data_IF_385749010135
#
_entry.id   IF_385749010135
#
_cell.length_a   1.000
_cell.length_b   1.000
_cell.length_c   1.000
_cell.angle_alpha   90.00
_cell.angle_beta   90.00
_cell.angle_gamma   90.00
#
_symmetry.space_group_name_H-M   'P 1'
#
loop_
_entity.id
_entity.type
_entity.pdbx_description
1 polymer ?
#
# COMPACT_ATOMS: atom_id res chain seq x y z
N UNK A 1 -39.91 25.97 24.95
CA UNK A 1 -38.74 25.50 24.19
C UNK A 1 -37.21 24.44 25.28
N UNK A 2 -37.32 23.00 24.68
CA UNK A 2 -36.59 22.07 25.20
C UNK A 2 -35.45 22.80 24.17
N UNK A 3 -34.26 22.76 25.49
CA UNK A 3 -32.71 22.98 24.79
C UNK A 3 -32.36 21.45 24.25
N UNK A 4 -32.52 21.17 23.46
CA UNK A 4 -31.59 19.97 22.45
C UNK A 4 -29.98 20.10 22.20
N UNK A 5 -29.71 19.43 23.53
CA UNK A 5 -28.15 19.72 23.78
C UNK A 5 -27.58 18.21 22.75
N UNK A 6 -27.05 18.74 21.81
CA UNK A 6 -26.56 17.74 20.65
C UNK A 6 -25.02 17.59 21.08
N UNK A 7 -25.05 16.48 21.87
CA UNK A 7 -23.83 15.72 21.96
C UNK A 7 -22.86 15.35 21.36
N UNK A 8 -21.71 15.42 20.78
CA UNK A 8 -21.14 14.27 19.88
C UNK A 8 -20.64 13.30 20.56
N UNK A 9 -20.40 11.96 20.00
CA UNK A 9 -20.03 10.74 20.44
C UNK A 9 -18.30 11.06 20.51
N UNK A 10 -17.45 10.72 21.45
CA UNK A 10 -16.70 10.81 21.28
C UNK A 10 -15.51 9.47 21.20
N UNK A 11 -14.69 9.83 19.94
CA UNK A 11 -14.19 8.56 19.47
C UNK A 11 -12.46 8.10 20.01
N UNK A 12 -12.09 6.92 21.33
CA UNK A 12 -11.28 6.46 21.61
C UNK A 12 -10.60 6.00 20.52
N UNK A 13 -9.46 6.33 19.96
CA UNK A 13 -8.84 5.69 18.92
C UNK A 13 -7.61 4.54 19.56
N UNK A 14 -7.47 4.47 20.71
CA UNK A 14 -6.50 3.65 21.14
C UNK A 14 -7.73 2.14 20.88
N UNK A 15 -8.63 2.07 21.84
CA UNK A 15 -9.84 1.65 21.48
C UNK A 15 -10.33 0.99 20.35
N UNK A 16 -10.38 1.76 19.38
CA UNK A 16 -10.47 1.36 17.90
C UNK A 16 -9.39 0.80 16.97
N UNK A 17 -8.31 1.11 17.30
CA UNK A 17 -7.02 0.00 17.26
C UNK A 17 -6.96 -1.09 17.78
N UNK A 18 -7.35 -1.34 19.00
CA UNK A 18 -7.58 -2.64 19.76
C UNK A 18 -8.66 -3.42 18.72
N UNK A 19 -9.80 -3.05 18.97
CA UNK A 19 -10.98 -3.53 17.90
C UNK A 19 -10.40 -3.64 16.24
N UNK A 20 -9.76 -3.29 16.26
CA UNK A 20 -9.22 -2.67 14.30
C UNK A 20 -8.00 -4.54 14.66
N UNK A 21 -7.44 -4.68 15.77
CA UNK A 21 -6.19 -5.75 15.58
C UNK A 21 -6.65 -7.10 15.97
N UNK A 22 -7.86 -6.78 17.09
CA UNK A 22 -8.80 -8.40 17.34
C UNK A 22 -9.86 -8.70 16.31
N UNK A 23 -10.57 -7.86 15.25
CA UNK A 23 -11.59 -8.22 14.99
C UNK A 23 -11.13 -8.05 13.57
N UNK A 24 -11.03 -7.25 12.92
CA UNK A 24 -10.87 -6.68 11.54
C UNK A 24 -9.27 -7.39 10.85
N UNK A 25 -8.39 -6.90 11.77
CA UNK A 25 -6.72 -7.59 10.90
C UNK A 25 -6.73 -8.71 11.56
N UNK A 26 -6.89 -9.69 11.80
CA UNK A 26 -6.81 -11.43 12.24
C UNK A 26 -4.86 -11.52 11.60
N UNK A 27 -4.95 -10.90 10.32
CA UNK A 27 -3.45 -11.01 9.82
C UNK A 27 -2.57 -9.67 10.33
N UNK A 28 -1.29 -9.67 10.77
CA UNK A 28 -0.78 -8.92 11.33
C UNK A 28 0.12 -7.95 10.21
N UNK A 29 -0.13 -8.81 8.91
CA UNK A 29 0.70 -8.53 7.64
C UNK A 29 -0.12 -7.82 6.62
N UNK A 30 -1.64 -7.36 6.97
CA UNK A 30 -2.26 -6.60 6.40
C UNK A 30 -1.66 -5.12 6.39
N UNK A 31 -0.71 -4.35 6.64
CA UNK A 31 0.06 -3.21 6.66
C UNK A 31 0.64 -2.87 5.75
N UNK A 32 1.41 -4.10 5.20
CA UNK A 32 2.22 -4.59 4.15
C UNK A 32 1.04 -4.08 2.81
N UNK A 33 -0.20 -4.52 2.77
CA UNK A 33 -0.75 -4.71 1.36
C UNK A 33 -1.52 -3.07 1.68
N UNK A 34 -1.98 -2.30 2.44
CA UNK A 34 -2.27 -1.05 2.51
C UNK A 34 -1.38 -0.10 2.93
N UNK A 35 0.21 -0.39 2.90
CA UNK A 35 1.01 0.86 2.62
C UNK A 35 1.68 0.21 0.90
N UNK A 36 1.53 -0.81 0.03
CA UNK A 36 1.54 -0.87 -0.94
C UNK A 36 0.69 -0.53 -1.73
N UNK A 37 -0.49 -0.55 -1.77
CA UNK A 37 -1.66 0.06 -2.22
C UNK A 37 -1.64 1.60 -2.17
N UNK A 38 -1.21 2.48 -1.04
CA UNK A 38 -1.11 3.63 -0.88
C UNK A 38 0.07 4.17 -1.89
N UNK A 39 1.33 3.46 -1.85
CA UNK A 39 2.38 3.85 -2.90
C UNK A 39 1.29 3.47 -4.70
N UNK A 40 0.90 2.54 -4.76
CA UNK A 40 0.39 2.01 -6.02
C UNK A 40 -0.83 3.59 -6.41
N UNK A 41 -1.46 3.68 -5.16
CA UNK A 41 -2.73 4.82 -5.83
C UNK A 41 -1.51 6.10 -6.36
N UNK A 42 -0.67 6.41 -5.17
CA UNK A 42 0.04 7.87 -5.50
C UNK A 42 0.29 7.97 -6.46
N UNK A 43 1.51 6.65 -7.34
CA UNK A 43 1.86 6.40 -8.53
C UNK A 43 1.01 7.09 -9.72
N UNK A 44 -0.47 6.26 -9.35
CA UNK A 44 -1.14 6.18 -10.41
C UNK A 44 -1.35 7.56 -10.54
N UNK A 45 -1.99 8.07 -9.41
CA UNK A 45 -2.20 9.67 -9.39
C UNK A 45 -1.23 10.53 -10.14
N UNK A 46 0.08 9.87 -10.64
CA UNK A 46 1.04 10.82 -10.69
C UNK A 46 0.75 10.79 -12.51
N UNK A 47 0.54 9.74 -12.68
CA UNK A 47 0.53 9.33 -14.04
C UNK A 47 -0.89 9.75 -15.17
N UNK A 48 -1.45 9.70 -14.19
CA UNK A 48 -3.07 10.45 -14.66
C UNK A 48 -2.56 11.72 -15.63
N UNK A 49 -1.57 12.39 -14.64
CA UNK A 49 -0.90 13.62 -14.69
C UNK A 49 0.00 13.76 -15.83
N UNK A 50 0.73 12.86 -15.89
CA UNK A 50 2.38 12.21 -16.82
C UNK A 50 1.82 10.56 -17.17
N UNK A 51 1.95 10.17 -18.37
CA UNK A 51 1.27 8.65 -19.00
C UNK A 51 2.43 8.34 -18.94
N UNK A 52 3.67 8.65 -19.15
CA UNK A 52 4.70 8.31 -19.41
C UNK A 52 5.77 8.31 -18.09
N UNK A 53 5.11 8.56 -16.87
CA UNK A 53 5.91 8.87 -15.51
C UNK A 53 5.88 7.36 -15.36
N UNK A 54 7.54 7.32 -14.92
CA UNK A 54 8.37 6.14 -14.85
C UNK A 54 7.74 5.49 -12.43
N UNK A 55 6.65 4.72 -12.84
CA UNK A 55 6.48 4.53 -11.08
C UNK A 55 7.17 3.82 -10.39
N UNK A 56 7.69 3.80 -9.18
CA UNK A 56 8.75 3.05 -8.37
C UNK A 56 8.30 3.20 -6.85
N UNK A 57 8.35 1.69 -6.18
CA UNK A 57 8.12 1.38 -4.88
C UNK A 57 9.53 0.99 -4.11
N UNK A 58 9.83 1.44 -3.26
CA UNK A 58 11.11 1.18 -3.00
C UNK A 58 11.08 0.87 -1.10
N UNK A 59 10.99 -0.21 -0.83
CA UNK A 59 11.18 -0.72 0.46
C UNK A 59 12.34 -1.14 1.43
N UNK A 60 12.64 -0.48 2.57
CA UNK A 60 13.83 -0.69 2.87
C UNK A 60 13.75 -1.04 4.44
N UNK A 61 14.43 -2.54 4.43
CA UNK A 61 15.13 -2.95 5.71
C UNK A 61 16.26 -2.31 6.42
N UNK A 62 16.32 -1.41 7.21
CA UNK A 62 16.94 -1.07 7.79
C UNK A 62 18.09 -1.52 9.13
N UNK A 63 18.68 -1.40 9.33
CA UNK A 63 19.39 -1.77 10.31
C UNK A 63 19.32 -1.72 11.96
N UNK A 64 18.45 -0.46 12.10
CA UNK A 64 18.28 -0.08 13.24
C UNK A 64 16.81 -0.67 13.27
N UNK A 65 16.57 -2.06 12.81
CA UNK A 65 15.42 -2.45 12.61
C UNK A 65 14.22 -1.70 11.73
N UNK A 66 14.19 -0.24 11.76
CA UNK A 66 13.27 0.52 10.61
C UNK A 66 13.14 -0.15 9.77
N UNK A 67 11.45 -0.14 9.38
CA UNK A 67 10.93 -0.57 8.02
C UNK A 67 10.44 0.69 7.30
N UNK A 68 10.46 1.33 5.88
CA UNK A 68 10.36 2.18 5.23
C UNK A 68 10.00 1.96 3.59
N UNK A 69 8.71 2.29 3.77
CA UNK A 69 8.11 2.08 2.83
C UNK A 69 7.75 3.54 1.54
N UNK A 70 8.43 3.43 0.94
CA UNK A 70 9.14 4.94 0.02
C UNK A 70 8.49 4.67 -2.06
N UNK A 71 7.20 5.85 -2.08
CA UNK A 71 7.23 5.68 -3.48
C UNK A 71 7.36 7.00 -3.92
N UNK A 72 7.39 7.31 -5.55
CA UNK A 72 8.03 8.47 -5.99
C UNK A 72 6.38 8.57 -6.70
N UNK A 73 5.62 8.49 -6.03
CA UNK A 73 4.02 9.01 -6.63
C UNK A 73 3.86 10.76 -6.74
N UNK A 74 2.61 11.11 -6.88
CA UNK A 74 2.28 12.14 -6.36
C UNK A 74 2.33 13.45 -5.42
N UNK A 75 2.49 12.58 -4.41
CA UNK A 75 2.95 13.22 -2.79
C UNK A 75 1.64 13.64 -1.92
N UNK A 76 1.96 14.17 -1.01
CA UNK A 76 0.92 15.05 0.10
C UNK A 76 1.28 16.40 -0.27
N UNK A 77 0.84 17.54 0.02
CA UNK A 77 0.66 18.76 0.31
C UNK A 77 0.46 18.55 2.06
N UNK A 78 0.97 19.60 2.83
CA UNK A 78 0.45 19.86 3.96
C UNK A 78 -1.23 19.82 4.68
N UNK A 79 -2.46 20.92 4.01
CA UNK A 79 -3.63 20.35 3.89
C UNK A 79 -4.22 19.06 3.44
N UNK A 80 -3.47 18.60 2.78
CA UNK A 80 -3.95 16.87 2.07
C UNK A 80 -3.59 15.82 3.68
N UNK A 81 -1.83 16.04 4.24
CA UNK A 81 -1.54 15.45 5.37
C UNK A 81 -2.85 15.65 6.68
N UNK A 82 -3.46 16.85 7.08
CA UNK A 82 -3.74 16.97 7.83
C UNK A 82 -5.00 16.26 7.48
N UNK A 83 -5.77 16.66 6.65
CA UNK A 83 -6.79 15.68 6.14
C UNK A 83 -6.91 14.43 5.99
N UNK A 84 -6.29 13.48 5.47
CA UNK A 84 -5.94 12.44 5.27
C UNK A 84 -5.47 11.34 6.78
N UNK A 85 -4.64 12.20 7.27
CA UNK A 85 -3.82 11.42 8.35
C UNK A 85 -4.44 11.46 9.42
N UNK A 86 -4.94 12.82 9.71
CA UNK A 86 -5.63 13.09 11.15
C UNK A 86 -7.06 12.53 11.46
N UNK A 87 -7.77 12.64 10.20
CA UNK A 87 -9.59 12.53 9.81
C UNK A 87 -9.61 11.14 10.19
N UNK A 88 -10.09 10.44 10.81
CA UNK A 88 -9.89 8.97 10.45
C UNK A 88 -11.59 8.50 9.50
N UNK A 89 -11.29 7.67 8.72
CA UNK A 89 -12.45 7.88 7.69
C UNK A 89 -12.35 8.28 6.57
N UNK A 90 -11.85 9.65 6.36
CA UNK A 90 -11.60 10.41 5.64
C UNK A 90 -10.51 9.81 4.57
N UNK A 91 -10.70 9.97 3.29
CA UNK A 91 -9.95 9.19 2.10
C UNK A 91 -10.22 10.18 0.35
N UNK A 92 -9.06 11.24 0.32
CA UNK A 92 -8.34 12.13 -1.31
C UNK A 92 -9.69 10.75 -2.37
N UNK A 93 -9.90 9.75 -2.07
CA UNK A 93 -10.48 8.77 -3.47
C UNK A 93 -11.90 9.23 -3.36
N UNK A 94 -12.88 8.96 -2.56
CA UNK A 94 -13.62 8.96 -2.11
C UNK A 94 -14.72 10.21 -3.15
N UNK A 95 -14.73 11.33 -3.69
CA UNK A 95 -14.92 12.88 -4.02
C UNK A 95 -14.22 12.66 -5.36
N UNK A 96 -13.61 12.04 -5.88
CA UNK A 96 -12.96 11.87 -7.81
C UNK A 96 -14.03 11.14 -8.50
N UNK A 97 -14.17 11.33 -9.40
CA UNK A 97 -15.05 10.85 -11.02
C UNK A 97 -14.32 9.34 -10.86
N UNK A 98 -13.01 9.23 -10.89
CA UNK A 98 -12.35 8.50 -11.37
C UNK A 98 -11.93 7.20 -10.16
N UNK A 99 -13.24 7.60 -8.76
CA UNK A 99 -12.71 6.87 -7.30
C UNK A 99 -12.84 5.28 -7.74
N UNK A 100 -13.17 4.69 -8.95
CA UNK A 100 -12.96 3.30 -8.91
C UNK A 100 -11.44 3.03 -9.64
N UNK A 101 -10.73 3.46 -9.60
CA UNK A 101 -9.01 3.44 -10.12
C UNK A 101 -8.64 3.38 -8.78
N UNK A 102 -8.73 3.95 -7.96
CA UNK A 102 -8.11 3.86 -6.76
C UNK A 102 -8.23 2.22 -5.74
N UNK A 103 -7.32 1.80 -5.22
CA UNK A 103 -7.75 0.61 -4.54
C UNK A 103 -7.80 0.89 -2.99
N UNK A 104 -7.39 1.84 -2.10
CA UNK A 104 -7.22 2.67 -0.80
C UNK A 104 -8.93 3.29 -0.32
N UNK A 105 -9.81 2.46 -0.13
CA UNK A 105 -11.19 3.36 -0.59
C UNK A 105 -11.96 4.51 1.07
N UNK A 106 -10.87 3.45 2.16
CA UNK A 106 -11.40 3.82 3.47
C UNK A 106 -11.35 4.77 4.68
N UNK A 107 -9.56 5.40 4.34
CA UNK A 107 -8.64 6.43 5.22
C UNK A 107 -8.74 5.66 6.39
N UNK A 108 -8.85 4.47 6.55
CA UNK A 108 -8.23 3.80 7.30
C UNK A 108 -6.82 2.44 7.50
N UNK A 109 -6.57 2.75 6.46
CA UNK A 109 -5.27 1.74 6.08
C UNK A 109 -4.18 1.95 6.86
N UNK A 110 -3.80 3.00 6.65
CA UNK A 110 -2.69 3.71 7.71
C UNK A 110 -2.91 2.92 9.10
N UNK A 111 -4.25 2.87 9.69
CA UNK A 111 -4.01 2.87 11.35
C UNK A 111 -3.70 1.24 11.09
N UNK A 112 -3.56 0.26 9.99
CA UNK A 112 -3.10 -1.15 10.34
C UNK A 112 -1.73 -1.14 10.44
N UNK A 113 -0.90 0.03 10.39
CA UNK A 113 0.34 -0.20 11.15
C UNK A 113 0.52 0.14 12.46
N UNK A 114 -0.27 0.21 12.99
CA UNK A 114 -0.47 0.15 14.68
C UNK A 114 -0.73 -0.76 15.22
N UNK A 115 -0.68 -2.32 14.34
CA UNK A 115 -0.73 -3.60 15.08
C UNK A 115 0.96 -3.62 15.53
N UNK A 116 1.53 -2.74 14.70
CA UNK A 116 2.82 -4.10 14.55
C UNK A 116 4.16 -2.68 14.67
N UNK A 117 3.21 -1.30 14.76
CA UNK A 117 4.24 -0.36 15.66
C UNK A 117 3.46 0.59 16.65
N UNK A 118 4.21 1.43 17.33
CA UNK A 118 4.00 2.18 18.23
C UNK A 118 3.64 3.93 17.66
N UNK A 119 4.50 4.36 16.58
CA UNK A 119 4.56 5.34 15.81
C UNK A 119 4.68 5.17 14.58
N UNK A 120 4.18 5.74 13.63
CA UNK A 120 4.38 6.08 12.60
C UNK A 120 4.18 7.38 11.79
N UNK A 121 6.08 7.48 11.31
CA UNK A 121 6.35 8.65 10.41
C UNK A 121 6.06 8.78 9.27
N UNK A 122 5.01 9.50 8.59
CA UNK A 122 4.82 9.88 7.35
C UNK A 122 6.07 11.36 6.69
N UNK A 123 6.64 11.11 5.76
CA UNK A 123 7.20 12.35 5.29
C UNK A 123 6.72 12.32 3.81
N UNK A 124 6.34 13.46 3.00
CA UNK A 124 6.19 13.35 1.98
C UNK A 124 6.33 15.11 1.35
N UNK A 125 6.08 14.88 0.04
CA UNK A 125 6.65 16.31 -0.85
C UNK A 125 5.72 16.42 -2.09
N UNK A 126 4.97 16.79 -2.27
CA UNK A 126 3.89 16.65 -3.66
C UNK A 126 4.45 17.23 -4.50
N UNK A 127 3.86 16.70 -5.64
CA UNK A 127 4.59 16.83 -7.08
C UNK A 127 4.38 18.04 -7.43
N UNK A 128 3.44 19.15 -6.81
CA UNK A 128 2.61 20.43 -7.04
C UNK A 128 2.72 21.39 -5.76
N UNK A 129 3.23 21.15 -4.86
CA UNK A 129 3.94 21.92 -3.67
C UNK A 129 5.91 21.52 -3.72
N UNK A 130 6.74 22.59 -3.52
CA UNK A 130 8.42 22.43 -2.94
C UNK A 130 8.26 21.86 -1.56
N UNK A 131 7.64 22.47 -0.86
CA UNK A 131 7.47 22.25 0.59
C UNK A 131 6.90 20.63 1.22
N UNK A 132 8.04 19.89 2.03
CA UNK A 132 8.50 18.44 2.64
C UNK A 132 7.42 19.22 4.10
N UNK A 133 6.29 17.81 4.06
CA UNK A 133 5.34 18.02 5.20
C UNK A 133 6.21 16.51 6.10
N UNK A 134 6.64 16.57 7.19
CA UNK A 134 6.65 15.35 8.03
C UNK A 134 5.40 15.19 9.18
N UNK A 135 4.47 13.93 9.23
CA UNK A 135 3.71 13.79 9.67
C UNK A 135 3.98 12.79 11.38
N UNK A 136 4.02 12.75 12.46
CA UNK A 136 3.94 11.78 13.18
C UNK A 136 3.16 11.33 14.12
N UNK A 137 2.26 10.29 13.71
CA UNK A 137 1.44 9.94 14.70
C UNK A 137 1.63 8.79 15.74
N UNK A 138 1.01 8.87 16.77
CA UNK A 138 0.97 8.13 18.04
C UNK A 138 0.09 7.41 18.46
N UNK A 139 -0.04 6.01 18.36
CA UNK A 139 -1.10 4.83 18.90
C UNK A 139 -2.02 5.31 20.09
N UNK A 140 -1.57 6.40 20.43
CA UNK A 140 -2.46 7.02 21.75
C UNK A 140 -3.11 8.04 21.06
N UNK A 141 -3.09 8.77 20.21
CA UNK A 141 -4.11 9.45 18.97
C UNK A 141 -3.53 10.51 19.21
N UNK A 142 -1.89 10.93 19.46
CA UNK A 142 -1.58 11.92 19.38
C UNK A 142 -0.33 12.27 17.75
N UNK A 143 -0.49 13.77 17.65
CA UNK A 143 0.46 13.73 16.49
C UNK A 143 1.07 14.96 16.40
N UNK A 144 2.40 15.20 15.75
CA UNK A 144 2.71 16.31 15.26
C UNK A 144 3.28 16.41 13.90
N UNK A 145 3.09 17.36 13.13
CA UNK A 145 3.11 18.06 12.02
C UNK A 145 4.52 19.09 11.85
N UNK A 146 5.52 18.91 11.06
CA UNK A 146 6.62 19.97 10.91
C UNK A 146 6.33 19.92 9.20
N UNK A 147 7.50 21.21 9.36
CA UNK A 147 7.60 21.31 8.05
C UNK A 147 9.67 21.51 7.71
N UNK A 148 10.16 20.52 7.25
CA UNK A 148 11.55 20.38 7.12
C UNK A 148 12.01 21.19 5.80
N UNK A 149 13.08 21.97 6.40
CA UNK A 149 13.33 23.54 5.18
C UNK A 149 14.30 22.07 4.65
N UNK A 150 14.12 21.30 3.84
CA UNK A 150 14.69 19.80 3.28
C UNK A 150 14.66 20.07 1.87
N UNK A 151 15.79 19.84 0.81
CA UNK A 151 14.94 19.28 -0.42
C UNK A 151 15.01 17.75 -0.52
N UNK A 152 13.92 17.65 -1.41
CA UNK A 152 13.49 15.89 -1.35
C UNK A 152 12.70 15.68 -2.29
N UNK A 153 13.27 14.52 -3.27
CA UNK A 153 12.18 14.18 -4.39
C UNK A 153 10.46 13.94 -4.35
N UNK A 154 9.84 14.01 -5.05
CA UNK A 154 8.70 14.11 -5.07
C UNK A 154 8.28 12.28 -4.89
N UNK A 155 7.12 12.35 -4.38
CA UNK A 155 6.47 11.60 -3.41
C UNK A 155 6.26 10.97 -2.17
N UNK A 156 6.05 10.01 -1.01
CA UNK A 156 6.00 10.37 -0.08
C UNK A 156 6.80 9.10 0.76
N UNK A 157 6.99 8.91 1.94
CA UNK A 157 7.87 7.46 2.87
C UNK A 157 7.02 7.87 4.13
N UNK A 158 6.64 6.46 4.03
CA UNK A 158 6.25 5.97 5.63
C UNK A 158 7.31 4.90 6.36
N UNK A 159 7.91 5.20 7.56
CA UNK A 159 8.56 4.94 8.48
C UNK A 159 8.05 4.02 9.65
N UNK A 160 8.34 3.24 9.82
CA UNK A 160 7.68 2.07 11.30
C UNK A 160 8.86 1.90 11.63
N UNK A 161 8.56 1.77 13.30
CA UNK A 161 9.75 1.00 14.14
C UNK A 161 9.01 0.06 14.60
N UNK A 162 9.20 -1.47 14.71
CA UNK A 162 8.76 -2.54 14.80
C UNK A 162 8.28 -2.38 16.85
N UNK A 163 7.85 -3.03 17.05
CA UNK A 163 7.18 -3.32 18.38
C UNK A 163 8.15 -4.83 18.89
N UNK A 164 8.57 -4.64 19.75
CA UNK A 164 9.17 -5.97 20.11
C UNK A 164 8.56 -7.47 19.78
N UNK A 165 7.10 -7.57 20.00
CA UNK A 165 6.57 -9.00 19.66
C UNK A 165 6.38 -9.14 18.42
N UNK A 166 6.71 -8.07 17.39
CA UNK A 166 6.53 -8.50 16.00
C UNK A 166 8.17 -8.27 15.21
N UNK A 167 9.21 -8.24 15.89
CA UNK A 167 10.32 -7.75 15.32
C UNK A 167 10.90 -8.90 14.27
N UNK A 168 10.33 -10.31 14.76
CA UNK A 168 10.33 -10.98 13.76
C UNK A 168 9.73 -11.15 12.13
N UNK A 169 8.87 -10.05 12.08
CA UNK A 169 8.05 -9.69 10.92
C UNK A 169 9.12 -9.06 10.07
N UNK A 170 9.85 -8.56 10.67
CA UNK A 170 10.88 -7.42 9.63
C UNK A 170 12.34 -7.97 9.72
N UNK A 171 12.42 -9.71 10.02
CA UNK A 171 13.59 -10.03 9.29
C UNK A 171 13.67 -10.35 7.64
N UNK A 172 14.42 -10.39 6.89
CA UNK A 172 15.26 -10.15 5.68
C UNK A 172 13.95 -11.23 5.13
N UNK A 173 14.13 -12.31 4.87
CA UNK A 173 13.34 -13.57 4.45
C UNK A 173 12.17 -13.91 4.66
N UNK A 174 11.86 -13.18 6.15
CA UNK A 174 10.40 -13.27 6.35
C UNK A 174 9.90 -12.31 5.78
N UNK A 175 10.27 -11.07 5.34
CA UNK A 175 9.40 -9.68 5.41
C UNK A 175 9.74 -9.80 3.57
N UNK A 176 10.35 -10.33 2.87
CA UNK A 176 10.63 -10.59 1.54
C UNK A 176 9.46 -11.26 0.96
N UNK A 177 9.28 -12.83 1.69
CA UNK A 177 7.92 -13.32 1.18
C UNK A 177 6.79 -12.73 1.79
N UNK A 178 6.37 -12.11 2.46
CA UNK A 178 5.08 -11.01 2.68
C UNK A 178 5.38 -9.94 1.63
N UNK A 179 6.27 -9.43 1.28
CA UNK A 179 6.00 -8.71 0.53
C UNK A 179 5.66 -9.35 -0.75
N UNK A 180 6.30 -10.04 -1.39
CA UNK A 180 6.10 -10.90 -2.08
C UNK A 180 4.54 -11.35 -2.23
N UNK A 181 3.88 -11.51 -1.47
CA UNK A 181 2.87 -12.33 -1.04
C UNK A 181 1.43 -11.02 -1.38
N UNK A 182 2.08 -9.77 -1.15
CA UNK A 182 0.97 -8.56 -1.46
C UNK A 182 1.15 -8.17 -2.98
N UNK A 183 2.61 -7.78 -3.28
CA UNK A 183 3.33 -7.19 -4.59
C UNK A 183 3.26 -7.82 -5.65
N UNK A 184 2.95 -8.97 -5.56
CA UNK A 184 3.61 -9.87 -6.97
C UNK A 184 2.61 -9.34 -8.23
N UNK A 185 1.34 -9.24 -7.57
CA UNK A 185 0.83 -8.77 -8.56
C UNK A 185 0.74 -7.24 -9.29
N UNK A 186 1.29 -6.54 -8.34
CA UNK A 186 1.04 -4.84 -8.73
C UNK A 186 1.85 -4.48 -9.77
N UNK A 187 1.63 -3.45 -10.78
CA UNK A 187 1.42 -2.87 -11.67
C UNK A 187 2.80 -1.94 -12.01
N UNK A 188 3.27 -1.49 -10.56
CA UNK A 188 5.03 -0.63 -10.75
C UNK A 188 6.00 -2.12 -10.27
N UNK A 189 7.53 -1.92 -10.10
CA UNK A 189 8.20 -2.34 -9.79
C UNK A 189 8.68 -1.96 -8.03
N UNK A 190 8.83 -3.21 -7.67
CA UNK A 190 8.93 -3.27 -5.87
C UNK A 190 10.64 -3.59 -5.23
N UNK A 191 11.21 -2.49 -5.19
CA UNK A 191 12.53 -3.46 -4.60
C UNK A 191 12.33 -3.04 -3.41
N UNK A 192 13.10 -4.41 -2.98
CA UNK A 192 13.78 -4.35 -1.15
C UNK A 192 14.96 -4.50 -1.23
N UNK A 193 15.02 -3.09 0.35
CA UNK A 193 17.17 -2.73 0.06
C UNK A 193 16.98 -3.33 1.62
N UNK A 194 18.37 -3.96 1.54
CA UNK A 194 19.22 -4.02 3.15
C UNK A 194 20.46 -3.80 2.57
N UNK A 195 21.44 -4.92 2.34
CA UNK A 195 22.79 -4.79 1.84
C UNK A 195 22.56 -4.62 0.29
N UNK A 196 21.78 -4.83 -0.29
CA UNK A 196 21.66 -4.87 -2.04
C UNK A 196 20.18 -4.88 -2.52
N UNK A 197 19.97 -3.69 -3.50
CA UNK A 197 18.44 -3.67 -4.10
C UNK A 197 18.32 -5.05 -4.53
N UNK A 198 16.88 -5.63 -4.54
CA UNK A 198 16.39 -6.59 -4.73
C UNK A 198 15.19 -6.60 -5.50
N UNK A 199 14.61 -6.67 -6.86
CA UNK A 199 13.60 -6.42 -7.34
C UNK A 199 12.03 -7.85 -6.77
N UNK A 200 11.33 -7.12 -5.92
CA UNK A 200 10.63 -8.19 -5.41
C UNK A 200 9.53 -8.79 -6.15
N UNK A 201 9.06 -8.10 -7.50
CA UNK A 201 7.72 -8.28 -8.33
C UNK A 201 8.22 -8.63 -9.81
N UNK A 202 6.71 -8.62 -10.06
CA UNK A 202 7.03 -8.72 -11.62
C UNK A 202 6.37 -7.54 -12.00
N UNK A 203 6.37 -6.22 -12.54
CA UNK A 203 5.57 -5.16 -12.68
C UNK A 203 4.69 -5.03 -14.00
N UNK A 204 4.81 -5.80 -15.23
CA UNK A 204 3.73 -6.42 -15.92
C UNK A 204 3.50 -8.09 -16.17
N UNK A 205 2.55 -8.32 -15.44
CA UNK A 205 2.98 -9.85 -15.05
C UNK A 205 1.78 -10.17 -17.12
N UNK A 206 1.75 -11.36 -17.19
CA UNK A 206 1.96 -11.92 -18.82
C UNK A 206 0.38 -11.68 -19.40
N UNK A 207 -0.77 -11.91 -17.87
CA UNK A 207 -1.95 -11.95 -18.06
C UNK A 207 -2.47 -10.43 -18.40
N UNK A 208 -2.05 -9.63 -17.65
CA UNK A 208 -2.30 -8.35 -18.15
C UNK A 208 -2.09 -7.68 -19.54
N UNK A 209 -1.25 -8.38 -20.19
CA UNK A 209 -0.94 -8.06 -22.18
C UNK A 209 -1.94 -9.01 -22.27
N UNK A 210 -2.56 -8.24 -23.20
CA UNK A 210 -4.09 -8.91 -23.98
C UNK A 210 -3.16 -9.49 -25.21
N UNK A 211 -2.11 -9.03 -25.74
CA UNK A 211 -1.41 -9.78 -26.80
C UNK A 211 -0.73 -10.89 -26.15
N UNK A 212 -0.50 -11.48 -24.84
CA UNK A 212 -0.05 -12.97 -24.78
C UNK A 212 -0.08 -14.06 -25.14
N UNK A 213 0.54 -14.50 -25.79
CA UNK A 213 0.46 -15.83 -26.19
C UNK A 213 0.14 -17.02 -25.24
N UNK A 214 -0.79 -18.13 -25.56
CA UNK A 214 -0.68 -19.10 -24.81
C UNK A 214 0.32 -19.83 -24.34
N UNK A 215 1.04 -20.06 -24.93
CA UNK A 215 2.80 -20.39 -24.77
C UNK A 215 2.98 -19.72 -23.35
N UNK A 216 2.66 -18.03 -23.61
CA UNK A 216 3.34 -17.75 -22.24
C UNK A 216 2.56 -17.17 -20.89
N UNK A 217 1.14 -17.42 -21.31
CA UNK A 217 0.23 -18.07 -20.41
C UNK A 217 0.85 -18.72 -19.48
N UNK A 218 0.93 -20.49 -20.10
CA UNK A 218 1.15 -21.74 -19.46
C UNK A 218 2.57 -21.86 -18.71
N UNK A 219 3.83 -21.14 -19.31
CA UNK A 219 4.80 -21.10 -18.73
C UNK A 219 4.89 -20.02 -16.98
N UNK A 220 3.71 -19.37 -17.76
CA UNK A 220 3.67 -17.95 -16.51
C UNK A 220 2.64 -19.20 -15.18
N UNK A 221 1.70 -20.15 -15.58
CA UNK A 221 0.88 -20.81 -14.81
C UNK A 221 1.77 -21.95 -14.45
N UNK A 222 2.63 -22.68 -15.00
CA UNK A 222 3.80 -23.76 -14.63
C UNK A 222 4.76 -23.07 -13.11
N UNK A 223 5.02 -21.92 -13.35
CA UNK A 223 5.79 -21.25 -12.51
C UNK A 223 4.82 -21.00 -10.84
N UNK A 224 3.68 -20.71 -11.33
CA UNK A 224 2.49 -20.24 -10.10
C UNK A 224 2.48 -21.26 -9.60
N UNK A 225 1.69 -22.16 -9.92
CA UNK A 225 1.49 -23.39 -9.46
C UNK A 225 2.15 -24.66 -9.46
N UNK A 226 3.78 -24.30 -9.67
CA UNK A 226 4.68 -25.52 -9.54
C UNK A 226 4.52 -27.01 -10.48
N UNK A 227 3.47 -26.59 -11.45
CA UNK A 227 3.22 -27.61 -11.98
C UNK A 227 2.44 -27.23 -13.87
N UNK A 228 2.76 -27.99 -14.34
CA UNK A 228 1.94 -27.52 -15.91
C UNK A 228 0.27 -27.72 -15.48
N UNK A 229 0.30 -26.41 -16.56
CA UNK A 229 -1.66 -26.27 -16.60
C UNK A 229 -1.79 -26.99 -17.64
N UNK A 230 -2.84 -27.34 -17.97
CA UNK A 230 -3.68 -28.20 -19.18
C UNK A 230 -3.88 -27.36 -20.70
N UNK A 231 -4.17 -25.92 -19.80
CA UNK A 231 -4.66 -25.10 -20.78
C UNK A 231 -4.73 -23.50 -19.87
N UNK A 232 -5.19 -22.53 -20.75
CA UNK A 232 -4.93 -20.73 -20.00
C UNK A 232 -6.13 -20.14 -21.20
N UNK A 233 -6.85 -19.56 -20.42
CA UNK A 233 -7.19 -18.41 -21.14
C UNK A 233 -7.72 -16.93 -20.30
N UNK A 234 -7.15 -15.98 -21.35
CA UNK A 234 -7.51 -14.80 -20.87
C UNK A 234 -8.88 -14.09 -20.53
N UNK A 235 -9.36 -13.77 -19.62
CA UNK A 235 -10.85 -13.35 -18.70
C UNK A 235 -10.57 -11.73 -18.54
N UNK A 236 -11.47 -11.33 -19.55
CA UNK A 236 -12.23 -10.26 -19.01
C UNK A 236 -13.33 -9.51 -19.36
N UNK A 237 -13.44 -8.68 -18.45
CA UNK A 237 -14.79 -8.39 -18.71
C UNK A 237 -15.50 -7.16 -19.46
N UNK A 238 -16.49 -6.92 -19.95
CA UNK A 238 -16.80 -5.88 -21.30
C UNK A 238 -16.50 -4.62 -20.49
N UNK A 239 -16.66 -4.13 -19.25
CA UNK A 239 -16.37 -3.39 -18.58
C UNK A 239 -14.98 -2.79 -17.84
N UNK A 240 -13.80 -3.55 -18.35
CA UNK A 240 -12.65 -3.29 -18.13
C UNK A 240 -12.05 -3.61 -16.15
N UNK A 241 -13.48 -4.44 -15.51
CA UNK A 241 -13.21 -4.15 -14.16
C UNK A 241 -12.60 -5.49 -13.22
N UNK A 242 -12.72 -6.49 -14.13
CA UNK A 242 -11.89 -8.08 -14.00
C UNK A 242 -10.91 -8.36 -15.40
N UNK A 243 -9.65 -8.27 -15.24
CA UNK A 243 -8.83 -8.72 -16.36
C UNK A 243 -8.06 -10.13 -15.46
N UNK A 244 -7.82 -11.39 -16.16
CA UNK A 244 -7.05 -12.33 -15.60
C UNK A 244 -6.90 -13.29 -16.50
N UNK A 245 -6.29 -14.23 -15.85
CA UNK A 245 -6.30 -15.51 -16.50
C UNK A 245 -6.68 -17.21 -15.78
N UNK A 246 -7.66 -17.84 -16.84
CA UNK A 246 -7.94 -18.88 -16.28
C UNK A 246 -7.05 -20.17 -16.87
N UNK A 247 -6.77 -21.06 -15.60
CA UNK A 247 -5.86 -21.90 -15.64
C UNK A 247 -6.15 -23.00 -15.42
N UNK A 248 -6.48 -23.80 -16.31
CA UNK A 248 -7.23 -25.60 -16.00
C UNK A 248 -5.73 -26.72 -15.81
N UNK A 249 -5.82 -26.93 -14.52
CA UNK A 249 -5.05 -27.70 -13.65
C UNK A 249 -5.00 -29.24 -14.03
N UNK A 250 -4.56 -29.97 -14.15
CA UNK A 250 -4.60 -31.39 -14.19
C UNK A 250 -5.00 -32.36 -13.58
N UNK A 251 -5.48 -31.32 -11.92
CA UNK A 251 -5.25 -32.20 -10.73
C UNK A 251 -6.31 -31.27 -9.87
N UNK A 252 -7.28 -31.45 -9.00
CA UNK A 252 -7.94 -30.96 -8.20
C UNK A 252 -7.49 -30.23 -7.16
N UNK A 253 -7.38 -28.66 -7.05
CA UNK A 253 -6.50 -27.98 -5.76
C UNK A 253 -7.69 -29.07 -4.22
N UNK A 254 -7.33 -28.99 -3.77
CA UNK A 254 -8.04 -28.77 -2.32
C UNK A 254 -8.10 -27.63 -1.54
#
# INVERSE_FOLDING_TARGET
MENENNNLFQVNLKGMIALLSEHIYSNPNTFVRELLQNCVDAITALRNIDENYAGRIDVYLNEDGSLVFQDNGIGLKEEEVYRFLTVIGESSKRDTPDADDYIGRFGIGLLSCFVVTNEITVESRSAMDKQVVRWCGKVDGTYQTTLPNEEWPIGSRVILVPKKEWAHLFEYETFKKILRNYGEILPYPIYLHRQEEELVNTPSPVWLNPKASRKELLEHGAKVFQSSALDAFHIHTENGKVNGVLYILPFRTQ
#
